data_IF_796586352599
#
_entry.id   IF_796586352599
#
_cell.length_a   1.000
_cell.length_b   1.000
_cell.length_c   1.000
_cell.angle_alpha   90.00
_cell.angle_beta   90.00
_cell.angle_gamma   90.00
#
_symmetry.space_group_name_H-M   'P 1'
#
loop_
_entity.id
_entity.type
_entity.pdbx_description
1 polymer ?
#
# COMPACT_ATOMS: atom_id res chain seq x y z
N UNK A 1 21.28 13.04 -18.10
CA UNK A 1 20.28 12.78 -17.17
C UNK A 1 19.83 12.12 -16.38
N UNK A 2 19.44 12.44 -15.26
CA UNK A 2 19.35 11.87 -14.38
C UNK A 2 18.22 10.85 -14.19
N UNK A 3 17.94 9.65 -13.87
CA UNK A 3 16.89 9.33 -13.60
C UNK A 3 15.99 9.44 -12.40
N UNK A 4 14.87 9.65 -12.44
CA UNK A 4 13.72 9.64 -11.26
C UNK A 4 12.93 8.44 -11.08
N UNK A 5 12.96 7.82 -9.93
CA UNK A 5 12.10 6.96 -9.75
C UNK A 5 10.81 8.01 -8.76
N UNK A 6 9.30 7.33 -9.21
CA UNK A 6 8.52 8.18 -8.27
C UNK A 6 8.04 7.23 -8.15
N UNK A 7 7.60 6.71 -6.56
CA UNK A 7 7.14 6.44 -5.72
C UNK A 7 5.53 6.65 -5.26
N UNK A 8 4.55 5.85 -5.57
CA UNK A 8 3.08 6.10 -4.85
C UNK A 8 2.91 5.74 -3.87
N UNK A 9 2.75 6.23 -3.10
CA UNK A 9 2.68 5.33 -1.29
C UNK A 9 0.95 5.55 -1.16
N UNK A 10 0.81 4.53 -0.30
CA UNK A 10 -1.00 4.41 -0.49
C UNK A 10 -0.88 3.00 1.20
N UNK A 11 -2.23 2.86 1.62
CA UNK A 11 -2.34 1.60 2.65
C UNK A 11 -2.51 0.40 2.52
N UNK A 12 -2.77 0.57 0.89
CA UNK A 12 -3.10 -0.97 0.32
C UNK A 12 -3.97 -1.48 0.79
N UNK A 13 -4.56 -2.94 0.42
CA UNK A 13 -6.36 -3.77 0.79
C UNK A 13 -5.83 -4.88 0.17
N UNK A 14 -7.19 -5.99 0.63
CA UNK A 14 -6.77 -7.59 0.49
C UNK A 14 -7.26 -7.54 -1.04
N UNK A 15 -6.49 -8.26 -2.40
CA UNK A 15 -6.46 -8.57 -3.37
C UNK A 15 -7.47 -9.39 -3.33
N UNK A 16 -7.61 -10.13 -2.85
CA UNK A 16 -8.84 -11.38 -2.34
C UNK A 16 -9.43 -11.97 -1.33
N UNK A 17 -10.47 -12.88 -1.34
CA UNK A 17 -11.12 -13.06 -0.02
C UNK A 17 -10.34 -13.27 1.01
N UNK A 18 -9.27 -14.27 0.73
CA UNK A 18 -8.31 -14.99 1.92
C UNK A 18 -7.48 -14.36 2.16
N UNK A 19 -7.23 -13.28 1.31
CA UNK A 19 -5.95 -12.02 1.70
C UNK A 19 -6.62 -11.28 3.20
N UNK A 20 -8.07 -10.93 3.42
CA UNK A 20 -8.71 -10.03 4.08
C UNK A 20 -8.15 -10.33 5.65
N UNK A 21 -7.75 -11.86 6.17
CA UNK A 21 -7.59 -11.89 7.51
C UNK A 21 -6.13 -11.04 7.67
N UNK A 22 -5.22 -11.74 6.89
CA UNK A 22 -3.78 -11.19 6.92
C UNK A 22 -3.75 -9.95 6.87
N UNK A 23 -4.55 -9.11 6.10
CA UNK A 23 -4.51 -7.71 6.07
C UNK A 23 -5.06 -7.42 6.86
N UNK A 24 -5.92 -7.31 7.74
CA UNK A 24 -6.66 -7.13 8.63
C UNK A 24 -5.37 -6.80 9.98
N UNK A 25 -4.96 -8.77 9.75
CA UNK A 25 -3.87 -8.32 10.95
C UNK A 25 -2.78 -7.79 10.88
N UNK A 26 -1.95 -7.42 9.52
CA UNK A 26 -0.90 -6.47 9.21
C UNK A 26 -1.30 -4.99 9.98
N UNK A 27 -2.86 -4.19 9.41
CA UNK A 27 -3.00 -2.98 9.60
C UNK A 27 -3.62 -2.87 11.45
N UNK A 28 -3.69 -3.94 12.43
CA UNK A 28 -4.05 -3.74 13.70
C UNK A 28 -2.52 -4.16 14.16
N UNK A 29 -1.62 -4.84 13.81
CA UNK A 29 -0.31 -4.82 14.70
C UNK A 29 0.45 -3.33 14.10
N UNK A 30 0.03 -2.16 13.74
CA UNK A 30 0.48 -1.37 13.73
C UNK A 30 0.03 -0.80 14.69
N UNK A 31 1.22 -0.05 16.20
CA UNK A 31 1.20 0.61 16.79
C UNK A 31 0.05 2.07 16.53
N UNK A 32 0.64 2.37 15.43
CA UNK A 32 -0.41 3.74 14.81
C UNK A 32 -1.41 3.74 14.57
N UNK A 33 -1.82 2.57 14.80
CA UNK A 33 -3.38 2.46 14.15
C UNK A 33 -3.78 2.24 15.51
N UNK A 34 -3.57 1.21 16.56
CA UNK A 34 -3.67 1.12 18.25
C UNK A 34 -3.06 1.19 18.51
N UNK A 35 -3.08 2.10 19.76
CA UNK A 35 -2.23 2.50 20.71
C UNK A 35 -2.54 1.34 21.76
N UNK A 36 -1.47 0.43 21.90
CA UNK A 36 -1.43 -0.25 23.65
C UNK A 36 -0.64 0.15 24.19
N UNK A 37 -1.28 0.28 25.86
CA UNK A 37 0.01 0.63 26.78
C UNK A 37 1.13 -0.40 26.76
N UNK A 38 1.29 -1.61 26.27
CA UNK A 38 1.81 -2.68 26.35
C UNK A 38 2.31 -3.01 25.04
N UNK A 39 3.64 -2.66 24.37
CA UNK A 39 3.75 -3.38 23.07
C UNK A 39 3.65 -4.86 22.83
N UNK A 40 3.62 -5.43 24.18
CA UNK A 40 3.81 -7.10 23.77
C UNK A 40 2.29 -7.77 23.73
N UNK A 41 1.44 -6.88 24.14
CA UNK A 41 -0.11 -7.06 23.59
C UNK A 41 -0.26 -6.52 22.47
N UNK A 42 0.38 -6.16 21.62
CA UNK A 42 0.19 -5.39 20.05
C UNK A 42 -0.43 -6.63 19.20
N UNK A 43 0.54 -7.60 19.15
CA UNK A 43 0.28 -8.96 18.00
C UNK A 43 -0.62 -9.58 18.70
N UNK A 44 -0.84 -10.30 19.65
CA UNK A 44 -1.97 -10.97 19.72
C UNK A 44 -3.51 -10.31 20.08
N UNK A 45 -3.60 -9.17 20.20
CA UNK A 45 -4.17 -8.36 19.73
C UNK A 45 -4.79 -8.34 18.96
N UNK A 46 -4.09 -7.80 17.83
CA UNK A 46 -4.65 -7.53 16.19
C UNK A 46 -4.84 -8.56 15.86
N UNK A 47 -4.07 -9.75 15.91
CA UNK A 47 -4.57 -11.15 15.93
C UNK A 47 -6.35 -11.94 16.20
N UNK A 48 -6.58 -11.41 17.29
CA UNK A 48 -8.09 -11.24 18.02
C UNK A 48 -8.55 -10.41 17.15
N UNK A 49 -8.35 -9.33 17.12
CA UNK A 49 -9.57 -8.12 16.40
C UNK A 49 -9.56 -8.49 14.89
N UNK A 50 -8.50 -9.28 14.20
CA UNK A 50 -8.37 -9.35 12.86
C UNK A 50 -9.57 -11.08 12.70
N UNK A 51 -9.42 -11.75 13.49
CA UNK A 51 -10.32 -12.71 13.47
C UNK A 51 -11.65 -12.01 13.54
N UNK A 52 -12.17 -12.03 14.63
CA UNK A 52 -13.20 -11.53 14.60
C UNK A 52 -13.98 -10.90 13.84
N UNK A 53 -13.42 -9.56 13.04
CA UNK A 53 -12.95 -9.00 11.67
C UNK A 53 -13.28 -9.57 10.78
N UNK A 54 -12.93 -10.84 10.38
CA UNK A 54 -12.24 -10.92 9.05
C UNK A 54 -13.48 -11.35 8.29
N UNK A 55 -14.36 -12.24 8.76
CA UNK A 55 -16.12 -12.61 8.41
C UNK A 55 -16.51 -11.25 7.97
N UNK A 56 -16.80 -10.11 8.69
CA UNK A 56 -17.62 -9.28 8.11
C UNK A 56 -17.08 -8.28 6.94
N UNK A 57 -16.14 -8.44 6.98
CA UNK A 57 -15.16 -7.74 5.98
C UNK A 57 -14.74 -8.72 4.72
N UNK A 58 -15.02 -9.80 4.83
CA UNK A 58 -14.61 -10.61 3.61
C UNK A 58 -16.10 -10.33 2.77
N UNK A 59 -17.23 -10.22 3.78
CA UNK A 59 -18.52 -9.93 3.31
C UNK A 59 -18.70 -8.59 2.46
N UNK A 60 -17.71 -7.34 2.81
CA UNK A 60 -18.18 -5.97 2.48
C UNK A 60 -16.87 -6.42 1.17
N UNK A 61 -15.92 -6.93 0.99
CA UNK A 61 -15.13 -7.38 -0.18
C UNK A 61 -16.05 -7.79 -0.92
N UNK A 62 -16.64 -9.41 -0.83
CA UNK A 62 -17.40 -9.36 -1.83
C UNK A 62 -18.62 -8.93 -2.25
N UNK A 63 -18.78 -7.94 -1.60
CA UNK A 63 -20.26 -7.08 -2.59
C UNK A 63 -19.73 -6.44 -3.85
N UNK A 64 -17.94 -5.96 -3.71
CA UNK A 64 -17.48 -5.42 -4.61
C UNK A 64 -16.80 -5.91 -5.68
N UNK A 65 -16.67 -7.20 -5.43
CA UNK A 65 -16.69 -7.77 -6.73
C UNK A 65 -14.87 -9.15 -5.80
N UNK A 66 -15.35 -9.16 -4.62
CA UNK A 66 -14.24 -10.43 -4.21
C UNK A 66 -12.39 -9.50 -3.87
N UNK A 67 -12.46 -8.10 -3.61
CA UNK A 67 -11.44 -7.62 -3.18
C UNK A 67 -11.33 -6.02 -3.69
N UNK A 68 -10.48 -5.66 -2.47
CA UNK A 68 -9.89 -4.01 -2.96
C UNK A 68 -9.19 -3.70 -4.56
N UNK A 69 -9.81 -3.09 -5.47
CA UNK A 69 -9.36 -2.16 -6.16
C UNK A 69 -7.95 -1.58 -6.33
N UNK A 70 -7.71 -1.42 -5.16
CA UNK A 70 -7.03 -0.09 -4.89
C UNK A 70 -5.55 -0.68 -5.53
N UNK A 71 -4.87 -1.50 -5.26
CA UNK A 71 -3.65 -2.19 -6.23
C UNK A 71 -3.97 -1.54 -7.76
N UNK A 72 -4.72 -2.49 -8.48
CA UNK A 72 -4.67 -2.14 -9.55
C UNK A 72 -4.92 -0.53 -10.10
N UNK A 73 -5.44 0.16 -9.38
CA UNK A 73 -6.15 1.78 -9.52
C UNK A 73 -4.66 2.47 -9.23
N UNK A 74 -4.08 1.97 -8.36
CA UNK A 74 -2.40 2.97 -8.00
C UNK A 74 -1.34 2.36 -9.09
N UNK A 75 -1.65 1.34 -9.19
CA UNK A 75 -0.59 0.61 -10.59
C UNK A 75 -0.75 1.54 -11.94
N UNK A 76 -2.16 1.21 -12.34
CA UNK A 76 -2.70 2.11 -13.32
C UNK A 76 -2.11 3.77 -12.93
N UNK A 77 -2.65 4.64 -12.05
CA UNK A 77 -2.21 6.04 -11.95
C UNK A 77 -0.42 5.76 -12.35
N UNK A 78 0.03 4.84 -11.64
CA UNK A 78 1.96 4.74 -11.33
C UNK A 78 2.26 4.69 -13.22
N UNK A 79 1.64 3.92 -14.00
CA UNK A 79 1.80 3.79 -15.33
C UNK A 79 1.60 5.02 -15.95
N UNK A 80 0.26 5.13 -15.87
CA UNK A 80 0.07 7.12 -16.45
C UNK A 80 0.49 7.87 -16.53
N UNK A 81 1.47 8.13 -14.98
CA UNK A 81 1.63 9.31 -14.36
C UNK A 81 3.54 9.16 -14.82
N UNK A 82 3.86 7.98 -15.19
CA UNK A 82 5.41 7.96 -15.97
C UNK A 82 5.68 7.83 -17.25
N UNK A 83 4.33 7.49 -17.88
CA UNK A 83 4.51 8.05 -19.34
C UNK A 83 3.99 9.72 -19.70
N UNK A 84 3.29 10.32 -18.73
CA UNK A 84 3.38 11.77 -18.91
C UNK A 84 4.72 12.24 -18.62
N UNK A 85 5.39 11.79 -17.92
CA UNK A 85 6.48 12.53 -17.18
C UNK A 85 7.96 12.25 -18.55
N UNK A 86 7.55 11.16 -19.12
CA UNK A 86 8.87 10.63 -19.94
C UNK A 86 8.17 11.52 -21.54
N UNK A 87 6.82 11.81 -21.47
CA UNK A 87 6.73 13.08 -22.87
C UNK A 87 6.53 14.21 -22.37
N UNK A 88 7.06 14.49 -21.24
CA UNK A 88 7.95 16.13 -20.97
C UNK A 88 9.17 15.68 -20.92
N UNK A 89 9.88 14.93 -21.20
CA UNK A 89 11.22 14.92 -21.51
C UNK A 89 12.23 14.62 -20.13
N UNK A 90 11.47 13.95 -19.03
CA UNK A 90 11.72 13.49 -17.75
C UNK A 90 12.22 11.80 -17.70
N UNK A 91 13.16 11.41 -17.18
CA UNK A 91 13.82 10.01 -17.51
C UNK A 91 12.57 9.29 -15.73
N UNK A 92 11.46 8.96 -15.92
CA UNK A 92 10.87 8.94 -14.83
C UNK A 92 10.25 6.69 -15.31
N UNK A 93 10.63 6.64 -13.79
CA UNK A 93 10.16 5.25 -13.29
C UNK A 93 8.99 5.48 -12.47
N UNK A 94 8.05 4.77 -12.25
CA UNK A 94 6.88 4.67 -11.12
C UNK A 94 7.07 3.65 -10.67
N UNK A 95 6.94 3.19 -9.46
CA UNK A 95 6.82 2.71 -8.14
C UNK A 95 5.73 2.57 -7.28
N UNK A 96 5.09 1.43 -6.79
CA UNK A 96 4.02 1.71 -5.94
C UNK A 96 4.71 0.81 -4.61
N UNK A 97 4.11 1.06 -3.48
CA UNK A 97 4.49 0.97 -2.38
C UNK A 97 3.43 1.34 -1.42
N UNK A 98 2.94 -0.32 -0.96
CA UNK A 98 1.64 -0.39 0.08
C UNK A 98 2.53 -0.77 1.34
N UNK A 99 1.18 -0.25 2.51
CA UNK A 99 1.85 0.08 4.15
C UNK A 99 1.82 -1.10 4.61
N UNK A 100 0.23 -2.03 4.38
CA UNK A 100 -0.03 -3.02 4.91
C UNK A 100 -0.32 -4.23 4.61
N UNK A 101 -0.15 -4.47 2.57
CA UNK A 101 -0.35 -5.67 2.00
C UNK A 101 0.40 -5.41 0.40
N UNK A 102 0.33 -6.22 0.01
CA UNK A 102 1.44 -6.20 -0.91
C UNK A 102 1.02 -5.07 -2.57
N UNK A 103 1.37 -4.64 -2.92
CA UNK A 103 3.52 -4.51 -2.98
C UNK A 103 3.70 -3.98 -1.52
N UNK A 104 4.69 -4.50 -0.80
CA UNK A 104 5.27 -4.08 0.38
C UNK A 104 6.20 -3.00 -0.09
N UNK A 105 6.61 -1.85 0.74
CA UNK A 105 7.24 -1.32 0.85
C UNK A 105 9.06 -1.76 0.40
N UNK A 106 9.03 -2.71 0.92
CA UNK A 106 10.75 -3.37 0.91
C UNK A 106 11.08 -3.70 -0.56
N UNK A 107 9.80 -4.40 -1.12
CA UNK A 107 9.92 -4.98 -2.35
C UNK A 107 10.25 -3.35 -3.26
N UNK A 108 9.72 -2.59 -2.96
CA UNK A 108 9.84 -1.02 -4.08
C UNK A 108 11.36 -0.79 -3.41
N UNK A 109 11.68 -0.81 -2.61
CA UNK A 109 13.27 0.11 -2.09
C UNK A 109 13.99 -1.06 -3.06
N UNK A 110 14.04 -2.58 -2.91
CA UNK A 110 14.93 -3.27 -3.41
C UNK A 110 14.63 -3.01 -4.96
N UNK A 111 13.53 -2.80 -5.59
CA UNK A 111 13.47 -2.67 -7.39
C UNK A 111 13.98 -1.43 -7.46
N UNK A 112 13.95 -0.64 -6.81
CA UNK A 112 14.35 0.96 -6.88
C UNK A 112 16.01 0.94 -6.96
N UNK A 113 16.77 0.10 -6.02
CA UNK A 113 18.13 0.23 -5.85
C UNK A 113 18.44 -0.63 -7.24
N UNK A 114 17.80 -1.80 -7.59
CA UNK A 114 17.90 -2.69 -8.32
C UNK A 114 17.95 -2.02 -10.13
N UNK A 115 17.17 -0.98 -9.96
CA UNK A 115 17.19 -0.23 -11.53
C UNK A 115 17.86 1.21 -11.15
N UNK A 116 18.68 1.66 -10.40
CA UNK A 116 19.69 2.29 -10.10
C UNK A 116 19.30 3.47 -10.30
N UNK A 117 18.26 3.98 -9.50
CA UNK A 117 17.58 5.71 -9.75
C UNK A 117 18.74 6.71 -9.08
N UNK A 118 18.54 7.41 -9.96
CA UNK A 118 19.51 8.77 -9.25
C UNK A 118 18.32 9.59 -8.31
N UNK A 119 17.37 9.90 -8.50
CA UNK A 119 16.71 10.48 -7.42
C UNK A 119 15.36 9.60 -7.22
N UNK A 120 14.49 10.15 -5.71
CA UNK A 120 13.39 9.14 -5.59
C UNK A 120 12.54 10.03 -4.83
N UNK A 121 11.08 10.48 -5.72
CA UNK A 121 10.64 11.53 -5.17
C UNK A 121 8.50 10.40 -4.26
N UNK A 122 8.51 10.79 -3.26
CA UNK A 122 7.36 10.21 -2.81
C UNK A 122 6.22 10.90 -3.14
N UNK A 123 5.58 10.01 -3.63
CA UNK A 123 3.60 10.73 -3.87
C UNK A 123 2.87 9.97 -3.09
N UNK A 124 2.23 10.54 -2.80
CA UNK A 124 1.10 10.40 -1.62
C UNK A 124 -0.52 10.11 -2.14
N UNK A 125 -0.75 8.97 -2.16
CA UNK A 125 -1.86 8.97 -3.00
C UNK A 125 -3.18 8.60 -2.16
N UNK A 126 -2.71 9.08 -0.65
CA UNK A 126 -3.79 8.58 0.36
C UNK A 126 -4.86 9.81 0.44
N UNK A 127 -5.84 10.19 0.91
CA UNK A 127 -6.86 10.82 1.28
C UNK A 127 -6.25 12.47 1.78
N UNK A 128 -5.94 13.28 0.59
CA UNK A 128 -5.61 14.53 1.05
C UNK A 128 -6.36 15.19 1.29
N UNK A 129 -8.09 14.56 1.58
CA UNK A 129 -9.17 15.38 2.63
C UNK A 129 -8.66 15.24 4.43
N UNK A 130 -8.32 14.15 4.11
CA UNK A 130 -8.07 13.50 5.56
C UNK A 130 -6.72 15.07 6.15
N UNK A 131 -6.17 15.64 5.29
CA UNK A 131 -5.26 16.14 5.73
C UNK A 131 -5.45 17.64 5.62
N UNK A 132 -6.60 17.97 5.59
CA UNK A 132 -7.00 19.41 5.30
C UNK A 132 -7.60 19.42 7.20
#
# INVERSE_FOLDING_TARGET
MSRVGVVLLNLGGPERIQDVGPFLYNLFADPEIIRLPSPALQKPLAWLISTLRSGKSQEAYRSIGGGSPLRRITEQQARELQSLLRQRGIDATSYVAMRYWHPFTESAVADIKADGMDEVCLLYTSDAADDC
#
